data_IF_708089048555
#
_entry.id   IF_708089048555
#
_cell.length_a   1.000
_cell.length_b   1.000
_cell.length_c   1.000
_cell.angle_alpha   90.00
_cell.angle_beta   90.00
_cell.angle_gamma   90.00
#
_symmetry.space_group_name_H-M   'P 1'
#
loop_
_entity.id
_entity.type
_entity.pdbx_description
1 polymer ?
#
# COMPACT_ATOMS: atom_id res chain seq x y z
N UNK A 1 -27.16 41.75 -1.97
CA UNK A 1 -26.87 41.01 -2.69
C UNK A 1 -25.45 40.56 -3.63
N UNK A 2 -24.70 41.94 -3.79
CA UNK A 2 -23.71 41.76 -4.70
C UNK A 2 -22.68 40.98 -3.27
N UNK A 3 -22.49 41.88 -2.45
CA UNK A 3 -21.48 41.21 -1.39
C UNK A 3 -21.73 39.95 -1.09
N UNK A 4 -22.96 39.42 -0.90
CA UNK A 4 -23.06 37.75 -0.65
C UNK A 4 -22.97 37.01 -2.27
N UNK A 5 -22.71 37.71 -3.02
CA UNK A 5 -22.16 36.63 -4.60
C UNK A 5 -20.83 36.77 -4.49
N UNK A 6 -20.20 37.67 -4.03
CA UNK A 6 -18.27 38.40 -4.07
C UNK A 6 -18.13 37.17 -2.81
N UNK A 7 -18.63 36.99 -1.89
CA UNK A 7 -18.63 35.99 -0.70
C UNK A 7 -18.82 34.33 -1.35
N UNK A 8 -19.90 34.15 -2.11
CA UNK A 8 -20.14 32.83 -2.42
C UNK A 8 -18.55 32.71 -3.86
N UNK A 9 -18.83 33.04 -4.12
CA UNK A 9 -17.51 33.28 -5.35
C UNK A 9 -16.21 32.87 -4.59
N UNK A 10 -15.84 33.96 -3.64
CA UNK A 10 -14.92 33.25 -2.84
C UNK A 10 -14.93 32.32 -1.93
N UNK A 11 -15.96 31.62 -1.61
CA UNK A 11 -15.74 29.90 -0.97
C UNK A 11 -15.93 29.21 -2.06
N UNK A 12 -16.31 29.49 -2.97
CA UNK A 12 -16.29 28.49 -4.42
C UNK A 12 -15.00 28.35 -4.90
N UNK A 13 -14.21 29.55 -4.86
CA UNK A 13 -12.44 29.40 -5.70
C UNK A 13 -12.34 28.98 -4.25
N UNK A 14 -12.25 29.01 -2.58
CA UNK A 14 -11.13 28.88 -2.15
C UNK A 14 -11.25 26.76 -1.90
N UNK A 15 -12.81 26.44 -1.93
CA UNK A 15 -12.73 25.07 -2.14
C UNK A 15 -12.71 24.66 -2.95
N UNK A 16 -12.00 24.91 -4.39
CA UNK A 16 -11.59 24.66 -5.65
C UNK A 16 -10.39 24.39 -5.18
N UNK A 17 -9.46 25.37 -4.97
CA UNK A 17 -7.98 24.85 -4.48
C UNK A 17 -7.99 23.78 -3.63
N UNK A 18 -8.89 23.39 -2.60
CA UNK A 18 -8.67 22.73 -1.28
C UNK A 18 -9.14 21.06 -2.59
N UNK A 19 -10.16 21.51 -3.00
CA UNK A 19 -9.78 19.98 -3.57
C UNK A 19 -8.90 19.54 -4.88
N UNK A 20 -8.17 20.79 -5.54
CA UNK A 20 -7.11 20.42 -6.48
C UNK A 20 -6.23 19.86 -5.20
N UNK A 21 -5.83 20.57 -4.29
CA UNK A 21 -4.83 20.02 -3.11
C UNK A 21 -4.98 18.79 -2.37
N UNK A 22 -6.22 18.38 -2.13
CA UNK A 22 -6.83 16.92 -1.71
C UNK A 22 -6.27 16.01 -2.79
N UNK A 23 -7.03 16.13 -4.13
CA UNK A 23 -6.21 15.42 -5.48
C UNK A 23 -4.64 15.03 -5.12
N UNK A 24 -3.94 15.93 -5.36
CA UNK A 24 -2.39 16.26 -5.12
C UNK A 24 -2.06 15.45 -4.03
N UNK A 25 -2.53 15.47 -2.86
CA UNK A 25 -2.20 14.76 -1.26
C UNK A 25 -2.67 13.25 -1.43
N UNK A 26 -3.48 13.11 -2.26
CA UNK A 26 -4.56 11.83 -2.27
C UNK A 26 -3.14 10.95 -3.04
N UNK A 27 -2.79 11.49 -4.54
CA UNK A 27 -1.71 11.03 -5.73
C UNK A 27 -0.46 10.66 -5.41
N UNK A 28 -0.05 11.78 -4.39
CA UNK A 28 1.29 11.88 -3.62
C UNK A 28 1.32 10.68 -2.68
N UNK A 29 0.46 10.56 -1.50
CA UNK A 29 0.11 9.58 -0.70
C UNK A 29 0.35 8.19 -1.31
N UNK A 30 -0.55 8.04 -2.63
CA UNK A 30 -0.48 6.74 -2.86
C UNK A 30 1.11 6.05 -3.86
N UNK A 31 1.37 7.35 -4.38
CA UNK A 31 2.96 7.30 -4.84
C UNK A 31 3.84 6.43 -3.76
N UNK A 32 4.22 7.23 -2.75
CA UNK A 32 4.91 7.26 -1.85
C UNK A 32 5.06 5.79 -0.64
N UNK A 33 3.20 5.20 -1.17
CA UNK A 33 3.11 3.90 -0.23
C UNK A 33 2.71 2.71 -0.99
N UNK A 34 3.10 2.84 -2.66
CA UNK A 34 3.59 1.93 -3.42
C UNK A 34 4.61 1.60 -3.79
N UNK A 35 5.87 2.99 -3.51
CA UNK A 35 7.07 2.79 -3.93
C UNK A 35 7.35 1.99 -2.95
N UNK A 36 7.11 2.48 -1.05
CA UNK A 36 7.50 1.85 -0.18
C UNK A 36 7.00 0.13 -0.13
N UNK A 37 6.21 -0.04 -0.67
CA UNK A 37 5.41 -1.58 -1.32
C UNK A 37 6.00 -2.33 -1.48
N UNK A 38 6.72 -1.94 -2.69
CA UNK A 38 7.53 -2.09 -3.94
C UNK A 38 8.77 -2.79 -3.06
N UNK A 39 9.65 -1.93 -2.88
CA UNK A 39 10.74 -1.91 -1.81
C UNK A 39 10.20 -3.43 -1.17
N UNK A 40 9.47 -3.27 -0.37
CA UNK A 40 9.09 -4.41 1.22
C UNK A 40 9.01 -5.72 0.12
N UNK A 41 8.34 -5.76 -0.93
CA UNK A 41 8.58 -6.84 -1.84
C UNK A 41 9.54 -7.30 -2.39
N UNK A 42 10.40 -6.82 -2.81
CA UNK A 42 11.76 -7.31 -3.48
C UNK A 42 12.44 -7.62 -2.04
N UNK A 43 12.43 -7.27 -1.00
CA UNK A 43 13.12 -7.37 0.33
C UNK A 43 12.53 -9.05 0.86
N UNK A 44 11.42 -9.00 0.78
CA UNK A 44 10.61 -10.12 0.83
C UNK A 44 10.97 -11.43 0.20
N UNK A 45 11.50 -11.42 -0.82
CA UNK A 45 11.63 -11.91 -2.16
C UNK A 45 13.43 -12.60 -1.55
N UNK A 46 14.76 -11.78 -1.27
CA UNK A 46 15.58 -12.16 -1.31
C UNK A 46 14.76 -12.80 0.22
N UNK A 47 14.43 -13.10 1.20
CA UNK A 47 14.71 -13.56 2.38
C UNK A 47 13.31 -14.93 2.07
N UNK A 48 12.80 -14.96 1.22
CA UNK A 48 12.63 -16.19 0.87
C UNK A 48 13.46 -17.19 0.15
N UNK A 49 14.26 -16.47 -0.43
CA UNK A 49 15.43 -17.27 -0.90
C UNK A 49 16.77 -17.69 -0.16
N UNK A 50 16.77 -16.91 1.07
CA UNK A 50 17.23 -16.94 2.19
C UNK A 50 17.07 -18.62 3.19
N UNK A 51 15.90 -18.22 2.99
CA UNK A 51 14.49 -19.27 3.69
C UNK A 51 15.19 -21.05 2.98
N UNK A 52 15.35 -20.41 1.74
CA UNK A 52 15.07 -22.10 1.12
C UNK A 52 16.58 -22.52 0.88
N UNK A 53 17.19 -21.54 0.91
CA UNK A 53 18.77 -22.02 0.92
C UNK A 53 19.43 -22.30 2.72
N UNK A 54 18.62 -22.04 3.42
CA UNK A 54 18.89 -22.48 4.76
C UNK A 54 18.26 -23.80 4.83
N UNK A 55 16.84 -23.97 4.24
CA UNK A 55 16.31 -25.36 4.32
C UNK A 55 17.14 -26.73 3.68
N UNK A 56 17.69 -26.09 2.55
CA UNK A 56 18.64 -27.09 1.60
C UNK A 56 19.76 -27.12 2.49
N UNK A 57 20.06 -25.92 3.31
CA UNK A 57 21.66 -26.76 4.40
C UNK A 57 21.08 -27.17 5.26
N UNK A 58 20.29 -27.53 5.39
CA UNK A 58 19.74 -28.04 6.47
C UNK A 58 19.44 -29.48 6.01
N UNK A 59 18.91 -29.88 5.23
CA UNK A 59 18.65 -31.12 4.96
C UNK A 59 20.31 -31.96 3.91
N UNK A 60 21.16 -31.24 3.44
CA UNK A 60 22.61 -31.86 3.19
C UNK A 60 23.42 -31.73 5.02
N UNK A 61 23.13 -31.36 6.13
CA UNK A 61 23.62 -31.14 7.14
C UNK A 61 22.64 -32.71 8.04
N UNK A 62 21.76 -32.65 7.74
CA UNK A 62 20.88 -34.01 8.09
C UNK A 62 21.15 -35.01 7.61
N UNK A 63 21.58 -35.31 6.49
CA UNK A 63 22.17 -36.53 5.57
C UNK A 63 23.67 -36.54 5.71
N UNK A 64 24.72 -35.45 5.87
CA UNK A 64 26.14 -36.16 6.55
C UNK A 64 25.90 -36.60 8.44
N UNK A 65 25.18 -35.95 8.97
CA UNK A 65 25.04 -36.40 10.30
C UNK A 65 24.56 -37.71 9.75
N UNK A 66 23.50 -38.05 9.52
CA UNK A 66 23.26 -39.46 9.08
C UNK A 66 24.13 -40.42 8.93
N UNK A 67 25.59 -40.15 8.11
CA UNK A 67 26.51 -40.43 7.16
C UNK A 67 27.63 -41.10 8.30
N UNK A 68 27.56 -40.21 9.05
CA UNK A 68 28.51 -39.89 10.35
C UNK A 68 28.00 -40.78 11.52
N UNK A 69 26.57 -41.66 11.51
CA UNK A 69 26.16 -42.45 11.97
C UNK A 69 25.77 -42.30 13.97
N UNK A 70 26.57 -42.96 15.04
CA UNK A 70 27.00 -42.33 16.28
C UNK A 70 27.20 -40.90 16.12
N UNK A 71 28.15 -40.52 15.93
CA UNK A 71 29.07 -39.46 15.91
C UNK A 71 28.27 -38.22 15.66
N UNK A 72 27.17 -38.58 14.59
CA UNK A 72 26.30 -37.17 14.46
C UNK A 72 25.09 -37.48 14.78
N UNK A 73 24.79 -37.71 15.87
CA UNK A 73 23.59 -37.20 16.24
C UNK A 73 23.30 -36.07 17.04
N UNK A 74 24.24 -35.76 17.38
CA UNK A 74 24.21 -33.73 17.59
C UNK A 74 24.16 -32.95 16.64
N UNK A 75 24.69 -33.20 15.58
CA UNK A 75 24.59 -32.71 14.25
C UNK A 75 22.93 -33.05 13.97
N UNK A 76 22.12 -33.92 13.44
CA UNK A 76 21.14 -34.16 13.36
C UNK A 76 20.23 -33.38 13.89
N UNK A 77 20.33 -33.30 15.19
CA UNK A 77 19.19 -32.15 16.29
C UNK A 77 19.46 -31.02 15.74
N UNK A 78 20.84 -30.39 15.67
CA UNK A 78 20.71 -29.11 14.90
C UNK A 78 20.23 -28.74 13.63
N UNK A 79 20.44 -29.89 12.70
CA UNK A 79 19.48 -29.76 11.47
C UNK A 79 18.11 -29.94 10.89
N UNK A 80 17.80 -30.32 12.06
CA UNK A 80 16.34 -30.44 12.52
C UNK A 80 16.16 -29.01 12.61
N UNK A 81 16.13 -28.48 13.71
CA UNK A 81 15.99 -27.11 14.29
C UNK A 81 16.48 -26.17 13.58
N UNK A 82 17.38 -25.95 12.30
CA UNK A 82 17.46 -25.09 11.21
C UNK A 82 16.25 -25.52 10.32
N UNK A 83 16.26 -26.30 9.70
CA UNK A 83 14.95 -26.72 8.86
C UNK A 83 13.66 -26.41 9.31
N UNK A 84 13.10 -26.74 10.79
CA UNK A 84 11.94 -26.25 11.13
C UNK A 84 12.02 -24.59 10.82
N UNK A 85 12.91 -24.39 11.69
CA UNK A 85 13.34 -22.48 11.55
C UNK A 85 13.25 -22.17 9.95
N UNK A 86 13.76 -22.90 9.02
CA UNK A 86 13.55 -22.38 7.24
C UNK A 86 12.09 -22.34 7.11
N UNK A 87 11.49 -23.71 7.46
CA UNK A 87 9.69 -23.92 7.28
C UNK A 87 9.08 -22.77 7.87
N UNK A 88 9.51 -22.40 9.27
CA UNK A 88 8.60 -20.75 9.63
C UNK A 88 8.62 -20.21 9.06
N UNK A 89 9.97 -19.34 8.59
CA UNK A 89 10.42 -18.79 8.14
C UNK A 89 9.83 -18.48 6.82
N UNK A 90 9.72 -19.41 5.89
CA UNK A 90 8.99 -19.37 4.45
C UNK A 90 7.68 -19.15 4.75
N UNK A 91 6.71 -20.11 5.68
CA UNK A 91 5.11 -19.68 6.06
C UNK A 91 5.28 -18.36 6.70
N UNK A 92 6.01 -17.40 7.76
CA UNK A 92 6.14 -16.43 7.96
C UNK A 92 5.89 -14.89 6.75
N UNK A 93 7.41 -15.35 5.10
CA UNK A 93 7.40 -14.74 4.57
C UNK A 93 6.45 -14.72 3.36
N UNK A 94 5.44 -16.05 3.71
CA UNK A 94 4.13 -16.10 2.36
C UNK A 94 3.41 -15.12 2.90
N UNK A 95 2.72 -15.14 4.57
CA UNK A 95 1.86 -14.19 4.76
C UNK A 95 1.99 -12.71 4.97
N UNK A 96 3.13 -12.38 5.42
CA UNK A 96 3.85 -10.96 4.77
C UNK A 96 3.08 -10.73 3.44
N UNK A 97 3.86 -11.43 2.11
CA UNK A 97 3.36 -11.31 0.80
C UNK A 97 1.89 -11.20 0.46
N UNK A 98 1.15 -12.18 1.74
CA UNK A 98 -0.35 -11.73 1.39
C UNK A 98 -0.91 -10.30 1.72
N UNK A 99 -0.45 -10.39 2.87
CA UNK A 99 -0.44 -8.64 3.68
C UNK A 99 -0.58 -7.66 2.92
N UNK A 100 0.85 -7.44 2.40
CA UNK A 100 1.33 -6.60 1.34
C UNK A 100 0.17 -6.85 -0.13
N UNK A 101 0.21 -7.32 -0.92
CA UNK A 101 -0.79 -7.93 -1.89
C UNK A 101 -2.15 -6.90 -1.31
N UNK A 102 -2.88 -7.34 0.20
CA UNK A 102 -4.09 -6.69 0.66
C UNK A 102 -3.46 -5.42 0.65
N UNK A 103 -2.35 -4.80 0.79
CA UNK A 103 -2.12 -3.24 1.27
C UNK A 103 -2.58 -3.04 -0.51
N UNK A 104 -1.78 -3.27 -0.72
CA UNK A 104 -1.66 -2.79 -2.44
C UNK A 104 -3.70 -2.35 -3.49
N UNK A 105 -4.39 -3.72 -3.21
CA UNK A 105 -5.16 -3.34 -3.45
C UNK A 105 -6.07 -2.63 -2.79
N UNK A 106 -6.05 -1.71 -1.50
CA UNK A 106 -6.13 -1.46 -0.49
C UNK A 106 -6.47 0.20 -1.02
N UNK A 107 -4.63 0.23 -1.32
CA UNK A 107 -4.63 1.80 -2.29
C UNK A 107 -4.88 1.57 -3.61
N UNK A 108 -5.36 0.86 -4.64
CA UNK A 108 -5.87 0.91 -6.14
C UNK A 108 -7.13 1.29 -5.61
N UNK A 109 -8.07 0.98 -4.36
CA UNK A 109 -9.34 0.95 -4.08
C UNK A 109 -9.69 2.68 -3.46
N UNK A 110 -8.64 3.03 -2.38
CA UNK A 110 -8.50 4.36 -2.63
C UNK A 110 -8.13 5.17 -3.49
N UNK A 111 -7.78 5.11 -4.19
CA UNK A 111 -7.40 5.64 -6.10
C UNK A 111 -8.57 6.10 -6.18
N UNK A 112 -9.63 4.71 -6.48
CA UNK A 112 -10.83 4.80 -7.23
C UNK A 112 -11.78 5.93 -6.13
N UNK A 113 -11.62 5.82 -4.97
CA UNK A 113 -12.14 6.44 -4.14
C UNK A 113 -12.61 7.77 -3.92
N UNK A 114 -10.58 8.40 -4.27
CA UNK A 114 -10.21 10.07 -4.51
C UNK A 114 -11.07 10.41 -5.59
N UNK A 115 -10.50 9.55 -6.91
CA UNK A 115 -11.31 10.41 -8.33
C UNK A 115 -12.98 10.39 -8.04
N UNK A 116 -13.58 9.50 -7.89
CA UNK A 116 -14.77 9.64 -7.54
C UNK A 116 -15.09 10.58 -6.63
N UNK A 117 -14.39 11.18 -5.74
CA UNK A 117 -14.87 12.17 -4.85
C UNK A 117 -14.01 13.67 -5.56
N UNK A 118 -13.27 13.47 -6.47
CA UNK A 118 -12.93 14.44 -7.38
C UNK A 118 -13.54 14.74 -8.10
N UNK A 119 -14.82 14.19 -8.62
CA UNK A 119 -15.65 14.17 -9.62
C UNK A 119 -17.12 14.98 -8.92
N UNK A 120 -17.13 14.02 -7.74
CA UNK A 120 -18.09 14.97 -7.06
C UNK A 120 -18.08 16.53 -6.30
N UNK A 121 -16.79 16.55 -6.31
CA UNK A 121 -16.59 17.98 -5.94
C UNK A 121 -16.56 18.82 -7.41
N UNK A 122 -15.98 18.84 -8.19
CA UNK A 122 -16.50 19.12 -9.46
C UNK A 122 -17.89 19.27 -10.07
N UNK A 123 -18.56 18.47 -9.54
CA UNK A 123 -20.18 18.98 -9.83
C UNK A 123 -20.61 19.55 -8.91
N UNK A 124 -20.42 19.70 -7.36
CA UNK A 124 -20.47 20.62 -6.62
C UNK A 124 -20.13 22.20 -7.33
N UNK A 125 -18.91 22.43 -7.70
CA UNK A 125 -18.78 23.71 -8.31
C UNK A 125 -19.40 24.11 -9.51
N UNK A 126 -19.70 22.96 -10.03
CA UNK A 126 -20.69 23.77 -11.71
C UNK A 126 -22.01 24.23 -11.04
N UNK A 127 -22.45 23.53 -10.27
CA UNK A 127 -23.94 24.11 -9.54
C UNK A 127 -23.91 25.14 -8.44
N UNK A 128 -22.84 25.75 -8.29
CA UNK A 128 -22.58 26.63 -7.35
C UNK A 128 -22.47 27.64 -7.84
N UNK A 129 -22.20 27.68 -9.43
CA UNK A 129 -20.99 28.64 -10.70
C UNK A 129 -23.00 28.93 -10.89
N UNK A 130 -23.24 28.18 -11.25
CA UNK A 130 -24.93 28.36 -12.50
C UNK A 130 -25.35 28.81 -11.39
N UNK A 131 -25.71 28.81 -9.72
CA UNK A 131 -26.94 29.84 -8.99
C UNK A 131 -26.10 31.27 -8.47
N UNK A 132 -24.50 30.99 -9.06
CA UNK A 132 -24.11 32.78 -8.93
C UNK A 132 -23.90 33.33 -9.82
N UNK A 133 -24.80 32.60 -11.27
CA UNK A 133 -24.71 33.49 -12.40
C UNK A 133 -26.31 33.70 -12.17
N UNK A 134 -27.00 32.89 -12.45
CA UNK A 134 -28.42 33.07 -11.81
C UNK A 134 -29.01 34.09 -11.28
N UNK A 135 -28.14 34.15 -9.84
CA UNK A 135 -28.28 35.50 -9.04
C UNK A 135 -27.59 36.92 -9.69
N UNK A 136 -26.79 37.04 -10.16
CA UNK A 136 -26.01 37.97 -10.82
C UNK A 136 -27.25 38.36 -12.11
N UNK A 137 -27.74 37.84 -13.06
CA UNK A 137 -28.85 38.05 -13.69
C UNK A 137 -30.44 38.17 -13.22
N UNK A 138 -30.79 38.41 -11.89
CA UNK A 138 -31.61 38.98 -10.81
C UNK A 138 -31.47 40.60 -10.60
N UNK A 139 -29.65 41.14 -10.50
CA UNK A 139 -29.35 42.02 -10.18
C UNK A 139 -29.09 43.08 -11.33
N UNK A 140 -29.20 42.58 -12.55
CA UNK A 140 -29.00 43.45 -13.51
C UNK A 140 -30.40 43.83 -13.74
#
# INVERSE_FOLDING_TARGET
MIASIKNMTGVAHTKQKTANRLKELAQNGQDQVFKNTGVKTEMIGVIQDVADKTNLLAINAAIEAAHAGAAGKGFAVVADEIKKLSETTGSNVKNISMILEGILGRIEHNAKTSEETGQVMENIFSGVAEITDAISELIQ
#
